data_IF_514649439874
#
_entry.id   IF_514649439874
#
_cell.length_a   1.000
_cell.length_b   1.000
_cell.length_c   1.000
_cell.angle_alpha   90.00
_cell.angle_beta   90.00
_cell.angle_gamma   90.00
#
_symmetry.space_group_name_H-M   'P 1'
#
loop_
_entity.id
_entity.type
_entity.pdbx_description
1 polymer ?
#
# COMPACT_ATOMS: atom_id res chain seq x y z
N UNK A 1 -19.30 -0.11 -5.35
CA UNK A 1 -18.94 -1.10 -3.96
C UNK A 1 -17.83 -2.48 -4.47
N UNK A 2 -18.11 -3.14 -5.58
CA UNK A 2 -17.29 -3.88 -6.23
C UNK A 2 -15.92 -3.49 -5.92
N UNK A 3 -15.56 -2.30 -7.06
CA UNK A 3 -14.48 -1.88 -7.09
C UNK A 3 -13.64 -1.22 -6.27
N UNK A 4 -14.00 -0.87 -4.81
CA UNK A 4 -13.39 -0.84 -3.62
C UNK A 4 -12.88 -1.56 -2.66
N UNK A 5 -13.08 -2.96 -2.60
CA UNK A 5 -13.01 -4.10 -2.32
C UNK A 5 -12.15 -5.11 -3.03
N UNK A 6 -12.48 -5.11 -4.63
CA UNK A 6 -11.05 -5.27 -5.53
C UNK A 6 -9.59 -4.37 -5.62
N UNK A 7 -9.68 -3.03 -5.36
CA UNK A 7 -8.77 -2.50 -4.85
C UNK A 7 -8.22 -2.08 -3.40
N UNK A 8 -8.83 -2.57 -2.48
CA UNK A 8 -8.28 -2.66 -1.40
C UNK A 8 -7.65 -4.52 -1.33
N UNK A 9 -8.16 -5.40 -2.10
CA UNK A 9 -7.62 -6.48 -2.18
C UNK A 9 -6.23 -6.88 -2.46
N UNK A 10 -6.25 -6.29 -3.89
CA UNK A 10 -4.78 -5.97 -4.17
C UNK A 10 -3.62 -5.27 -3.74
N UNK A 11 -4.56 -4.15 -3.29
CA UNK A 11 -3.35 -3.32 -2.36
C UNK A 11 -3.07 -3.96 -1.39
N UNK A 12 -3.79 -4.68 -0.45
CA UNK A 12 -2.84 -5.60 0.83
C UNK A 12 -2.31 -6.85 0.29
N UNK A 13 -2.68 -7.48 -0.88
CA UNK A 13 -1.52 -8.36 -1.52
C UNK A 13 -0.17 -7.95 -2.05
N UNK A 14 -0.40 -6.80 -2.49
CA UNK A 14 1.08 -5.98 -2.66
C UNK A 14 1.85 -5.67 -1.62
N UNK A 15 1.52 -5.17 -0.39
CA UNK A 15 1.55 -4.64 0.66
C UNK A 15 2.56 -6.18 1.34
N UNK A 16 1.49 -7.14 1.56
CA UNK A 16 1.49 -8.56 2.29
C UNK A 16 3.07 -9.10 1.01
N UNK A 17 3.24 -8.78 -0.02
CA UNK A 17 4.22 -9.69 -0.65
C UNK A 17 5.75 -8.64 -0.48
N UNK A 18 5.44 -7.44 -0.74
CA UNK A 18 6.34 -6.42 -0.22
C UNK A 18 6.95 -6.49 1.02
N UNK A 19 5.93 -6.77 2.14
CA UNK A 19 6.37 -7.14 3.34
C UNK A 19 7.32 -8.29 3.61
N UNK A 20 6.82 -9.44 3.07
CA UNK A 20 7.85 -10.98 3.22
C UNK A 20 9.25 -10.68 2.16
N UNK A 21 9.53 -9.52 1.50
CA UNK A 21 10.44 -9.31 0.92
C UNK A 21 11.25 -8.31 1.51
N UNK A 22 10.74 -7.77 2.63
CA UNK A 22 11.64 -7.09 3.78
C UNK A 22 12.62 -7.66 4.67
N UNK A 23 13.60 -7.00 5.80
CA UNK A 23 14.48 -7.91 6.15
C UNK A 23 13.78 -7.82 7.31
N UNK A 24 13.09 -8.95 8.23
CA UNK A 24 12.64 -8.89 9.35
C UNK A 24 12.77 -8.13 10.51
N UNK A 25 12.78 -7.24 10.15
CA UNK A 25 13.11 -5.94 11.32
C UNK A 25 12.64 -5.35 12.49
N UNK A 26 11.10 -6.33 12.46
CA UNK A 26 9.95 -6.03 13.37
C UNK A 26 9.00 -5.59 12.76
N UNK A 27 7.67 -6.17 11.99
CA UNK A 27 6.25 -5.79 12.23
C UNK A 27 6.08 -3.97 11.45
N UNK A 28 7.48 -3.52 10.52
CA UNK A 28 6.99 -2.49 9.90
C UNK A 28 6.30 -2.91 8.73
N UNK A 29 5.18 -2.16 8.26
CA UNK A 29 4.51 -2.22 7.14
C UNK A 29 5.51 -1.31 5.96
N UNK A 30 5.02 -1.84 4.75
CA UNK A 30 5.75 -0.96 4.04
C UNK A 30 5.40 0.13 3.60
N UNK A 31 4.23 0.52 4.47
CA UNK A 31 3.75 2.16 4.18
C UNK A 31 3.54 2.63 5.45
N UNK A 32 3.82 3.78 6.01
CA UNK A 32 3.43 4.57 7.34
C UNK A 32 2.78 5.66 6.97
N UNK A 33 1.61 5.86 7.16
CA UNK A 33 1.03 7.01 7.88
C UNK A 33 1.63 8.36 9.07
N UNK A 34 1.88 9.20 7.74
CA UNK A 34 2.33 10.42 9.09
C UNK A 34 0.98 11.45 9.87
N UNK A 35 1.60 12.57 10.42
CA UNK A 35 0.41 13.17 11.19
C UNK A 35 0.15 14.14 10.58
N UNK A 36 0.40 14.23 9.28
CA UNK A 36 -0.55 15.13 8.57
C UNK A 36 -1.61 14.48 7.66
N UNK A 37 -2.04 12.98 7.67
CA UNK A 37 -2.68 12.47 7.05
C UNK A 37 -2.46 11.79 5.39
N UNK A 38 -1.25 12.57 5.44
CA UNK A 38 -0.82 11.64 4.49
C UNK A 38 0.21 9.94 4.73
N UNK A 39 0.62 9.51 3.42
CA UNK A 39 1.04 8.07 3.75
C UNK A 39 2.41 8.32 2.99
N UNK A 40 3.27 7.98 3.41
CA UNK A 40 4.39 7.57 3.24
C UNK A 40 4.54 5.92 2.70
N UNK A 41 5.21 5.97 1.00
CA UNK A 41 4.83 4.46 0.79
C UNK A 41 6.27 4.03 0.92
N UNK A 42 6.95 3.13 1.94
CA UNK A 42 8.13 2.28 1.27
C UNK A 42 8.50 2.23 0.06
N UNK A 43 10.11 2.41 -0.18
CA UNK A 43 11.06 2.35 -1.89
C UNK A 43 10.12 1.28 -2.64
N UNK A 44 10.24 -0.02 -2.12
CA UNK A 44 9.95 -1.25 -3.00
C UNK A 44 8.84 -0.72 -3.11
N UNK A 45 7.52 -0.52 -2.19
CA UNK A 45 6.08 -0.65 -2.49
C UNK A 45 5.59 0.13 -3.48
N UNK A 46 6.56 1.38 -3.23
CA UNK A 46 6.39 2.78 -4.07
C UNK A 46 6.77 2.24 -5.63
N UNK A 47 7.71 1.32 -5.69
CA UNK A 47 7.84 0.99 -6.98
C UNK A 47 7.05 -0.07 -7.70
N UNK A 48 6.60 -0.67 -6.72
CA UNK A 48 5.44 -2.11 -7.47
C UNK A 48 4.10 -1.22 -7.80
N UNK A 49 3.90 -0.11 -6.97
CA UNK A 49 2.79 0.69 -7.30
C UNK A 49 2.89 1.87 -8.66
N UNK A 50 4.20 2.12 -8.67
CA UNK A 50 4.85 2.52 -10.00
C UNK A 50 4.58 1.87 -11.50
N UNK A 51 4.17 0.65 -11.40
CA UNK A 51 4.32 -0.27 -12.31
C UNK A 51 2.97 0.53 -13.11
N UNK A 52 3.15 0.03 -14.69
CA UNK A 52 1.95 0.79 -15.27
C UNK A 52 0.75 -0.42 -14.92
N UNK A 53 0.41 -1.30 -14.50
CA UNK A 53 -0.56 -2.25 -13.71
C UNK A 53 -1.40 -1.59 -12.87
N UNK A 54 -0.59 -1.04 -11.65
CA UNK A 54 -0.56 -0.75 -10.62
C UNK A 54 -1.04 0.84 -10.91
N UNK A 55 -0.62 1.78 -11.48
CA UNK A 55 -1.02 3.21 -11.10
C UNK A 55 -2.21 3.16 -10.87
N UNK A 56 -3.51 2.51 -11.17
CA UNK A 56 -4.88 2.82 -10.50
C UNK A 56 -4.92 2.62 -9.03
N UNK A 57 -3.82 2.03 -8.29
CA UNK A 57 -3.63 1.63 -6.79
C UNK A 57 -2.64 2.87 -6.13
N UNK A 58 -1.95 3.45 -6.91
CA UNK A 58 -1.08 4.12 -6.37
C UNK A 58 -1.79 5.25 -6.22
N UNK A 59 -2.25 5.93 -6.84
CA UNK A 59 -3.77 7.02 -6.04
C UNK A 59 -4.66 7.04 -5.18
N UNK A 60 -4.95 5.58 -5.76
CA UNK A 60 -6.31 5.11 -5.01
C UNK A 60 -5.90 4.84 -3.61
N UNK A 61 -4.63 4.41 -3.29
CA UNK A 61 -3.77 4.26 -2.11
C UNK A 61 -4.00 5.28 -0.85
N UNK A 62 -3.16 6.50 -1.83
CA UNK A 62 -3.43 7.51 -1.22
C UNK A 62 -4.23 8.20 -0.44
N UNK A 63 -5.45 7.82 -0.99
CA UNK A 63 -6.49 8.60 -0.63
C UNK A 63 -7.60 7.18 0.23
N UNK A 64 -7.15 5.91 0.90
CA UNK A 64 -8.23 4.65 0.69
C UNK A 64 -7.20 4.42 2.17
N UNK A 65 -5.96 3.77 1.64
CA UNK A 65 -5.41 3.04 2.30
C UNK A 65 -5.38 3.14 4.08
N UNK A 66 -5.68 4.23 4.82
CA UNK A 66 -5.68 4.66 6.15
C UNK A 66 -7.34 3.87 6.22
N UNK A 67 -8.26 3.68 5.99
CA UNK A 67 -9.42 3.05 5.69
C UNK A 67 -9.00 1.34 5.92
N UNK A 68 -8.32 0.75 5.38
CA UNK A 68 -7.48 -0.58 5.49
C UNK A 68 -7.21 -1.28 7.25
N UNK A 69 -6.69 0.09 7.39
CA UNK A 69 -6.15 -0.47 8.81
C UNK A 69 -7.01 0.26 10.07
N UNK A 70 -7.88 1.17 9.75
CA UNK A 70 -8.99 1.50 11.11
C UNK A 70 -10.38 0.38 10.83
#
# INVERSE_FOLDING_TARGET
MEDFYTKAERLLDLISRVSDQLPDNGEELPLKFRDDGEIEFHDQLHAELSKPENVDLKDWAVANAKKLFE
#
